data_IF_387448582640
#
_entry.id   IF_387448582640
#
_cell.length_a   1.000
_cell.length_b   1.000
_cell.length_c   1.000
_cell.angle_alpha   90.00
_cell.angle_beta   90.00
_cell.angle_gamma   90.00
#
_symmetry.space_group_name_H-M   'P 1'
#
loop_
_entity.id
_entity.type
_entity.pdbx_description
1 polymer ?
#
# COMPACT_ATOMS: atom_id res chain seq x y z
N UNK A 1 30.95 0.64 10.15
CA UNK A 1 30.51 0.73 8.47
C UNK A 1 29.77 1.59 8.45
N UNK A 2 30.78 2.79 7.02
CA UNK A 2 30.05 4.07 7.10
C UNK A 2 28.76 3.72 6.23
N UNK A 3 27.45 3.24 6.59
CA UNK A 3 25.89 3.44 6.15
C UNK A 3 25.35 4.72 5.32
N UNK A 4 26.26 5.06 4.23
CA UNK A 4 25.76 6.25 3.46
C UNK A 4 24.92 6.38 3.52
N UNK A 5 24.08 5.37 2.75
CA UNK A 5 22.71 5.18 2.15
C UNK A 5 21.66 5.56 2.89
N UNK A 6 21.83 5.26 4.17
CA UNK A 6 20.87 4.69 5.03
C UNK A 6 21.09 6.78 5.68
N UNK A 7 22.59 7.44 6.00
CA UNK A 7 22.25 8.25 6.85
C UNK A 7 21.71 9.31 5.77
N UNK A 8 21.75 9.07 4.09
CA UNK A 8 20.81 10.09 3.01
C UNK A 8 19.65 9.94 3.29
N UNK A 9 19.05 8.83 3.51
CA UNK A 9 17.48 8.36 4.26
C UNK A 9 17.07 8.94 5.17
N UNK A 10 18.12 8.88 6.42
CA UNK A 10 17.64 9.53 7.50
C UNK A 10 16.93 11.24 7.37
N UNK A 11 18.01 11.72 6.57
CA UNK A 11 17.82 12.91 6.31
C UNK A 11 16.68 13.67 4.94
N UNK A 12 16.27 12.38 4.07
CA UNK A 12 15.40 12.44 3.18
C UNK A 12 14.19 12.49 3.77
N UNK A 13 13.87 11.28 5.19
CA UNK A 13 12.94 11.59 6.29
C UNK A 13 12.33 12.62 7.06
N UNK A 14 13.50 13.11 7.11
CA UNK A 14 13.74 14.61 7.96
C UNK A 14 13.24 15.83 7.17
N UNK A 15 13.63 15.75 5.97
CA UNK A 15 12.87 16.62 5.56
C UNK A 15 11.58 16.80 4.90
N UNK A 16 11.76 15.31 4.36
CA UNK A 16 10.08 15.01 4.54
C UNK A 16 8.97 15.69 5.69
N UNK A 17 9.27 14.82 6.55
CA UNK A 17 8.74 15.69 8.18
C UNK A 17 8.84 16.85 8.25
N UNK A 18 9.76 17.82 7.78
CA UNK A 18 9.64 19.57 8.10
C UNK A 18 8.56 20.29 7.20
N UNK A 19 8.39 19.46 6.03
CA UNK A 19 7.70 19.90 5.25
C UNK A 19 6.36 19.24 5.88
N UNK A 20 6.21 18.32 5.83
CA UNK A 20 4.77 17.68 6.20
C UNK A 20 4.33 18.76 7.88
N UNK A 21 4.66 19.15 8.28
CA UNK A 21 5.21 20.01 9.15
C UNK A 21 4.21 21.23 9.15
N UNK A 22 5.07 21.62 7.61
CA UNK A 22 4.83 23.11 7.36
C UNK A 22 3.66 23.48 6.69
N UNK A 23 3.35 22.37 5.74
CA UNK A 23 2.06 22.24 4.83
C UNK A 23 0.66 21.62 5.61
N UNK A 24 1.17 21.04 7.06
CA UNK A 24 -0.16 20.73 7.65
C UNK A 24 -0.57 22.57 8.44
N UNK A 25 -0.08 23.65 8.38
CA UNK A 25 -0.45 24.86 8.88
C UNK A 25 -1.28 25.38 7.98
N UNK A 26 -0.77 25.13 6.84
CA UNK A 26 -1.22 25.67 5.40
C UNK A 26 -2.75 25.05 4.55
N UNK A 27 -2.77 23.67 4.97
CA UNK A 27 -4.05 22.99 4.08
C UNK A 27 -4.84 23.39 5.12
N UNK A 28 -6.09 23.84 4.51
CA UNK A 28 -7.54 24.42 4.67
C UNK A 28 -8.25 22.87 3.98
N UNK A 29 -9.44 22.80 4.59
CA UNK A 29 -10.52 22.18 3.93
C UNK A 29 -10.68 22.04 2.28
N UNK A 30 -10.56 23.14 1.88
CA UNK A 30 -10.79 23.47 0.38
C UNK A 30 -9.61 22.83 -0.26
N UNK A 31 -8.61 23.09 0.00
CA UNK A 31 -6.95 22.46 -0.32
C UNK A 31 -6.98 20.86 -0.36
N UNK A 32 -7.31 20.75 0.93
CA UNK A 32 -7.33 19.05 1.11
C UNK A 32 -8.46 18.38 0.01
N UNK A 33 -9.86 18.71 0.34
CA UNK A 33 -10.46 18.26 -0.82
C UNK A 33 -10.01 18.17 -2.63
N UNK A 34 -9.38 19.29 -2.45
CA UNK A 34 -8.68 19.69 -4.06
C UNK A 34 -7.67 18.37 -4.33
N UNK A 35 -7.08 17.99 -3.52
CA UNK A 35 -5.85 17.24 -3.18
C UNK A 35 -6.16 16.31 -3.66
N UNK A 36 -8.00 15.60 -3.13
CA UNK A 36 -8.26 14.29 -3.37
C UNK A 36 -8.80 14.21 -4.33
N UNK A 37 -9.20 15.21 -5.01
CA UNK A 37 -9.85 15.02 -6.70
C UNK A 37 -8.76 15.03 -7.46
N UNK A 38 -7.28 15.64 -7.06
CA UNK A 38 -6.47 15.71 -8.23
C UNK A 38 -5.46 14.27 -7.98
N UNK A 39 -5.80 13.73 -6.89
CA UNK A 39 -5.16 12.38 -7.02
C UNK A 39 -6.21 11.44 -7.52
N UNK A 40 -7.23 11.69 -7.43
CA UNK A 40 -8.19 10.73 -8.25
C UNK A 40 -8.05 10.86 -9.73
N UNK A 41 -7.99 12.15 -10.28
CA UNK A 41 -7.30 12.67 -11.67
C UNK A 41 -6.52 12.03 -12.07
N UNK A 42 -5.21 12.16 -11.43
CA UNK A 42 -4.14 11.42 -11.68
C UNK A 42 -4.09 10.21 -12.09
N UNK A 43 -4.82 9.09 -10.99
CA UNK A 43 -4.89 7.97 -11.08
C UNK A 43 -5.30 7.53 -12.57
N UNK A 44 -6.00 8.20 -13.50
CA UNK A 44 -6.89 7.65 -14.77
C UNK A 44 -5.49 8.04 -15.74
N UNK A 45 -4.50 9.42 -15.40
CA UNK A 45 -2.84 9.21 -16.41
C UNK A 45 -2.32 8.43 -15.91
N UNK A 46 -2.01 7.65 -14.94
CA UNK A 46 -1.46 6.36 -14.26
C UNK A 46 -1.85 5.18 -14.91
N UNK A 47 -3.41 5.04 -14.94
CA UNK A 47 -3.93 4.14 -15.49
C UNK A 47 -3.36 3.90 -17.11
N UNK A 48 -3.93 5.41 -17.96
CA UNK A 48 -3.24 5.19 -19.23
C UNK A 48 -1.96 4.38 -19.67
N UNK A 49 -1.28 5.06 -18.79
CA UNK A 49 0.06 4.94 -19.13
C UNK A 49 0.32 3.50 -18.62
N UNK A 50 0.15 2.61 -17.65
CA UNK A 50 -0.33 1.42 -17.83
C UNK A 50 -0.97 0.73 -18.13
N UNK A 51 -1.79 0.84 -19.26
CA UNK A 51 -2.28 0.60 -20.52
C UNK A 51 -1.44 0.37 -21.62
N UNK A 52 -0.83 1.65 -21.77
CA UNK A 52 0.66 1.79 -23.06
C UNK A 52 1.49 0.52 -22.32
N UNK A 53 2.21 0.72 -21.34
CA UNK A 53 3.15 -0.07 -21.02
C UNK A 53 2.59 -1.80 -20.79
N UNK A 54 1.49 -2.04 -20.78
CA UNK A 54 0.92 -3.45 -20.97
C UNK A 54 1.04 -3.82 -22.30
N UNK A 55 0.87 -2.94 -23.30
CA UNK A 55 0.82 -3.44 -25.07
C UNK A 55 2.19 -3.03 -25.36
N UNK A 56 3.53 -2.43 -24.41
CA UNK A 56 4.59 -2.57 -24.44
C UNK A 56 5.29 -4.26 -24.18
N UNK A 57 4.42 -4.32 -23.21
CA UNK A 57 5.20 -5.78 -22.41
C UNK A 57 4.60 -6.42 -23.64
N UNK A 58 3.39 -6.63 -24.07
CA UNK A 58 2.68 -7.98 -24.62
C UNK A 58 3.89 -7.61 -26.48
N UNK A 59 3.98 -6.47 -26.90
CA UNK A 59 4.76 -6.74 -28.19
C UNK A 59 6.20 -7.35 -27.79
N UNK A 60 7.03 -6.94 -27.20
CA UNK A 60 7.99 -7.28 -26.58
C UNK A 60 7.65 -9.42 -25.96
N UNK A 61 7.04 -9.65 -25.81
CA UNK A 61 6.47 -11.11 -25.24
C UNK A 61 5.97 -11.85 -27.05
N UNK A 62 5.57 -11.19 -28.06
CA UNK A 62 5.21 -11.74 -29.29
C UNK A 62 3.70 -12.14 -29.05
N UNK A 63 3.14 -10.92 -28.50
CA UNK A 63 1.62 -11.59 -28.05
C UNK A 63 0.78 -9.89 -29.02
N UNK A 64 0.36 -10.55 -30.26
CA UNK A 64 -0.71 -9.04 -30.92
C UNK A 64 -1.35 -8.98 -31.07
N UNK A 65 -2.10 -9.43 -29.65
CA UNK A 65 -3.56 -8.56 -29.03
C UNK A 65 -3.50 -8.36 -27.79
N UNK A 66 -4.54 -7.86 -26.95
CA UNK A 66 -4.32 -7.49 -25.72
C UNK A 66 -5.09 -8.62 -24.43
N UNK A 67 -4.56 -9.28 -23.91
CA UNK A 67 -4.49 -9.85 -22.98
C UNK A 67 -4.93 -9.63 -21.59
N UNK A 68 -6.15 -10.34 -21.03
CA UNK A 68 -5.73 -10.38 -19.20
C UNK A 68 -5.11 -11.24 -18.79
N UNK A 69 -3.76 -11.51 -19.62
CA UNK A 69 -3.14 -12.40 -18.44
C UNK A 69 -1.58 -11.27 -17.75
N UNK A 70 -1.92 -11.59 -16.46
CA UNK A 70 -0.89 -11.22 -15.16
C UNK A 70 0.05 -12.46 -15.62
N UNK A 71 1.67 -11.55 -15.65
CA UNK A 71 2.84 -12.26 -15.90
C UNK A 71 3.58 -12.35 -14.30
N UNK A 72 4.18 -13.32 -14.21
CA UNK A 72 4.75 -13.44 -12.72
C UNK A 72 6.30 -12.91 -13.14
N UNK A 73 7.22 -12.86 -13.89
CA UNK A 73 8.45 -11.64 -13.84
C UNK A 73 8.11 -10.89 -13.40
N UNK A 74 9.07 -10.16 -12.54
CA UNK A 74 9.05 -8.90 -12.69
C UNK A 74 8.91 -7.87 -13.51
N UNK A 75 9.88 -8.14 -14.61
CA UNK A 75 9.99 -7.26 -16.02
C UNK A 75 8.66 -7.07 -16.73
N UNK A 76 7.77 -8.18 -16.54
CA UNK A 76 6.80 -8.35 -16.81
C UNK A 76 5.29 -8.12 -16.13
N UNK A 77 5.09 -7.14 -15.10
CA UNK A 77 4.13 -7.25 -14.26
C UNK A 77 4.27 -5.59 -14.70
N UNK A 78 3.03 -4.99 -14.71
CA UNK A 78 2.74 -3.84 -14.66
C UNK A 78 3.16 -2.53 -13.88
N UNK A 79 3.92 -1.83 -14.23
CA UNK A 79 4.13 -0.53 -12.79
C UNK A 79 3.56 0.46 -13.20
N UNK A 80 2.91 1.02 -14.04
CA UNK A 80 2.78 2.61 -14.86
C UNK A 80 3.85 3.08 -14.73
N UNK A 81 3.72 4.72 -13.71
CA UNK A 81 4.74 5.27 -13.26
C UNK A 81 5.59 5.06 -12.30
N UNK A 82 5.33 4.42 -11.88
CA UNK A 82 6.08 3.37 -10.76
C UNK A 82 7.08 2.54 -10.80
N UNK A 83 8.08 2.62 -9.70
CA UNK A 83 9.07 1.58 -10.28
C UNK A 83 9.02 0.18 -10.13
N UNK A 84 7.81 -0.31 -9.22
CA UNK A 84 7.41 -1.12 -9.21
C UNK A 84 5.56 -2.03 -8.99
N UNK A 85 5.21 -2.79 -9.81
CA UNK A 85 3.61 -2.96 -9.39
C UNK A 85 3.46 -3.11 -8.10
N UNK A 86 4.05 -3.48 -7.18
CA UNK A 86 3.76 -3.59 -5.85
C UNK A 86 3.29 -1.60 -5.37
N UNK A 87 4.67 -0.94 -5.44
CA UNK A 87 4.16 0.54 -5.32
C UNK A 87 2.73 0.88 -6.09
N UNK A 88 2.90 0.39 -7.34
CA UNK A 88 1.27 0.99 -7.79
C UNK A 88 0.36 0.57 -7.14
N UNK A 89 0.36 -1.01 -7.05
CA UNK A 89 -0.71 -1.02 -6.29
C UNK A 89 -0.97 -0.75 -5.01
N UNK A 90 -0.40 -0.23 -4.12
CA UNK A 90 -0.39 0.41 -3.07
C UNK A 90 -1.47 1.68 -3.47
N UNK A 91 -0.60 2.80 -4.48
CA UNK A 91 -1.39 4.09 -4.87
C UNK A 91 -2.29 3.86 -5.37
N UNK A 92 -2.95 2.45 -6.17
CA UNK A 92 -4.43 2.36 -6.23
C UNK A 92 -5.30 2.07 -5.26
N UNK A 93 -4.61 1.36 -3.89
CA UNK A 93 -5.51 1.29 -2.74
C UNK A 93 -5.70 2.53 -1.93
N UNK A 94 -4.52 3.41 -1.54
CA UNK A 94 -4.97 4.72 -1.29
C UNK A 94 -6.02 5.68 -2.17
N UNK A 95 -6.01 5.45 -3.64
CA UNK A 95 -7.14 6.26 -4.63
C UNK A 95 -8.67 5.61 -4.21
N UNK A 96 -8.61 3.85 -4.18
CA UNK A 96 -9.56 3.17 -3.68
C UNK A 96 -10.34 4.02 -2.35
N UNK A 97 -9.52 4.20 -1.08
CA UNK A 97 -10.36 5.18 -0.04
C UNK A 97 -10.45 5.99 -0.44
N UNK A 98 -9.55 6.77 -1.20
CA UNK A 98 -10.37 8.26 -1.83
C UNK A 98 -11.97 8.52 -2.42
N UNK A 99 -11.95 7.32 -3.17
CA UNK A 99 -13.15 7.28 -3.84
C UNK A 99 -14.28 7.28 -3.49
N UNK A 100 -14.01 5.60 -2.51
CA UNK A 100 -14.97 5.58 -1.86
C UNK A 100 -15.21 7.04 -0.50
N UNK A 101 -14.29 7.90 -0.09
CA UNK A 101 -14.65 8.54 0.43
C UNK A 101 -15.33 9.59 -0.29
N UNK A 102 -15.21 10.17 -1.20
CA UNK A 102 -15.91 10.86 -1.96
C UNK A 102 -17.27 10.42 -2.55
N UNK A 103 -17.09 9.25 -2.95
CA UNK A 103 -18.50 9.04 -3.28
C UNK A 103 -19.57 8.74 -1.79
N UNK A 104 -19.38 8.76 -0.74
CA UNK A 104 -19.82 9.15 0.35
C UNK A 104 -19.89 10.30 1.09
N UNK A 105 -19.20 11.27 0.36
CA UNK A 105 -18.94 13.27 0.24
C UNK A 105 -20.47 13.60 -0.55
N UNK A 106 -19.80 13.58 -1.70
CA UNK A 106 -20.74 14.09 -2.84
C UNK A 106 -22.57 13.88 -2.85
N UNK A 107 -23.44 14.49 -1.82
CA UNK A 107 -24.65 13.95 -2.02
C UNK A 107 -25.42 14.86 -3.00
N UNK A 108 -26.16 13.64 -4.09
CA UNK A 108 -27.13 14.43 -5.10
C UNK A 108 -26.07 14.43 -6.30
N UNK A 109 -25.37 14.51 -6.42
CA UNK A 109 -24.58 14.76 -8.26
C UNK A 109 -24.59 13.32 -8.65
N UNK A 110 -25.18 12.78 -9.28
CA UNK A 110 -25.39 11.47 -10.37
C UNK A 110 -24.04 11.31 -10.88
N UNK A 111 -23.87 12.83 -11.70
CA UNK A 111 -22.60 12.79 -12.75
C UNK A 111 -21.46 12.13 -12.06
N UNK A 112 -21.12 13.11 -10.29
CA UNK A 112 -19.91 12.75 -10.31
C UNK A 112 -20.14 11.45 -9.21
N UNK A 113 -20.96 10.84 -8.91
CA UNK A 113 -21.19 9.28 -8.41
C UNK A 113 -20.90 8.79 -9.49
N UNK A 114 -21.61 9.00 -10.96
CA UNK A 114 -20.88 7.68 -11.97
C UNK A 114 -19.22 8.22 -11.78
N UNK A 115 -18.84 9.22 -12.11
CA UNK A 115 -17.18 9.31 -12.41
C UNK A 115 -16.32 9.10 -11.58
N UNK A 116 -16.89 8.78 -9.84
CA UNK A 116 -15.86 8.27 -9.27
C UNK A 116 -16.14 6.22 -9.19
N UNK A 117 -17.58 6.40 -9.96
CA UNK A 117 -17.58 4.16 -9.96
C UNK A 117 -16.70 4.56 -10.85
N UNK A 118 -16.66 4.65 -12.32
CA UNK A 118 -15.94 4.31 -13.44
C UNK A 118 -14.27 4.54 -12.68
N UNK A 119 -14.25 5.48 -12.68
CA UNK A 119 -12.67 5.45 -11.67
C UNK A 119 -12.45 4.44 -11.09
N UNK A 120 -13.09 4.36 -9.52
CA UNK A 120 -13.25 3.11 -8.79
C UNK A 120 -12.93 1.85 -9.87
N UNK A 121 -13.65 1.46 -11.22
CA UNK A 121 -13.54 -0.01 -11.61
C UNK A 121 -12.00 -0.11 -12.85
N UNK A 122 -12.24 1.29 -12.93
CA UNK A 122 -10.52 1.62 -13.83
C UNK A 122 -9.27 0.89 -12.76
N UNK A 123 -9.32 1.58 -12.24
CA UNK A 123 -8.37 1.61 -10.40
C UNK A 123 -8.52 -0.18 -10.51
N UNK A 124 -9.65 -1.13 -10.12
CA UNK A 124 -9.79 -1.90 -9.49
C UNK A 124 -9.18 -2.88 -10.77
N UNK A 125 -8.90 -2.69 -12.25
CA UNK A 125 -8.63 -3.28 -12.99
C UNK A 125 -7.12 -3.08 -13.39
N UNK A 126 -7.01 -2.17 -12.71
CA UNK A 126 -5.13 -1.49 -12.89
C UNK A 126 -4.67 -2.32 -11.94
N UNK A 127 -5.03 -2.93 -11.22
CA UNK A 127 -4.91 -3.47 -9.59
C UNK A 127 -4.58 -4.75 -10.36
N UNK A 128 -5.61 -5.41 -10.81
CA UNK A 128 -5.40 -6.97 -11.25
C UNK A 128 -4.45 -7.13 -11.94
N UNK A 129 -4.20 -6.24 -13.14
CA UNK A 129 -3.00 -6.22 -14.43
C UNK A 129 -1.44 -6.43 -13.36
N UNK A 130 -1.35 -5.54 -12.18
CA UNK A 130 -0.33 -5.89 -11.22
C UNK A 130 0.03 -6.97 -11.08
N UNK A 131 -0.98 -7.40 -11.08
CA UNK A 131 -0.71 -9.03 -10.16
C UNK A 131 -0.07 -8.59 -8.71
N UNK A 132 -0.42 -7.60 -8.15
CA UNK A 132 0.13 -7.97 -6.40
C UNK A 132 -1.51 -8.47 -5.87
N UNK A 133 -0.90 -9.57 -5.19
CA UNK A 133 -2.52 -10.19 -4.44
C UNK A 133 -2.70 -9.71 -3.02
N UNK A 134 -1.65 -9.02 -2.32
CA UNK A 134 -2.04 -8.46 -0.86
C UNK A 134 -2.66 -7.39 -1.60
N UNK A 135 -2.49 -6.38 -2.72
CA UNK A 135 -3.05 -5.26 -2.92
C UNK A 135 -4.81 -5.77 -2.84
N UNK A 136 -5.78 -6.84 -3.07
CA UNK A 136 -6.74 -7.54 -2.93
C UNK A 136 -7.02 -7.56 -1.59
N UNK A 137 -5.93 -7.93 -0.68
CA UNK A 137 -6.55 -8.32 0.94
C UNK A 137 -6.83 -6.36 1.41
N UNK A 138 -5.57 -5.77 0.80
CA UNK A 138 -5.32 -4.68 1.64
C UNK A 138 -7.19 -4.06 1.61
N UNK A 139 -7.08 -3.56 -0.24
CA UNK A 139 -8.08 -2.40 -0.55
C UNK A 139 -9.40 -3.05 0.03
N UNK A 140 -9.84 -4.76 0.02
CA UNK A 140 -11.07 -4.92 0.82
C UNK A 140 -11.05 -4.70 2.49
N UNK A 141 -9.76 -4.72 3.31
CA UNK A 141 -9.83 -4.69 4.40
C UNK A 141 -9.77 -2.84 4.67
N UNK A 142 -8.89 -2.40 4.14
CA UNK A 142 -9.16 -0.63 4.39
C UNK A 142 -10.33 0.07 3.69
N UNK A 143 -11.24 -0.26 2.66
CA UNK A 143 -12.58 0.06 2.56
C UNK A 143 -13.45 -0.76 3.65
N UNK A 144 -13.52 -2.06 4.41
CA UNK A 144 -13.82 -2.15 5.42
C UNK A 144 -13.79 -1.14 6.81
N UNK A 145 -12.16 -1.23 6.99
CA UNK A 145 -12.32 -0.02 8.24
C UNK A 145 -12.65 0.81 7.72
N UNK A 146 -12.63 1.84 6.78
CA UNK A 146 -13.14 3.25 5.95
C UNK A 146 -14.80 2.89 6.64
N UNK A 147 -15.60 1.90 6.09
CA UNK A 147 -16.67 2.13 5.97
C UNK A 147 -17.35 1.78 7.64
N UNK A 148 -16.45 0.72 8.78
CA UNK A 148 -16.86 0.77 9.95
C UNK A 148 -16.85 2.23 10.74
N UNK A 149 -15.71 3.06 10.18
CA UNK A 149 -15.95 4.31 10.87
C UNK A 149 -16.32 5.09 10.93
N UNK A 150 -17.32 5.47 9.59
CA UNK A 150 -18.28 6.05 8.31
C UNK A 150 -19.71 5.02 9.04
N UNK A 151 -19.63 4.44 9.92
CA UNK A 151 -21.09 3.73 10.65
C UNK A 151 -21.60 3.58 9.20
N UNK A 152 -20.70 2.99 7.96
CA UNK A 152 -22.10 1.92 7.11
C UNK A 152 -21.46 0.50 7.29
N UNK A 153 -22.13 0.04 8.70
CA UNK A 153 -22.37 -1.40 9.27
C UNK A 153 -22.65 -2.28 8.00
N UNK A 154 -23.79 -2.33 7.30
CA UNK A 154 -24.82 -2.74 6.26
C UNK A 154 -23.81 -3.25 5.54
N UNK A 155 -22.98 -1.72 4.77
CA UNK A 155 -22.31 -2.38 4.01
C UNK A 155 -20.94 -2.97 3.68
N UNK A 156 -20.40 -2.42 4.54
CA UNK A 156 -19.49 -3.73 5.21
C UNK A 156 -19.55 -4.67 5.65
N UNK A 157 -20.89 -5.04 5.78
CA UNK A 157 -21.02 -6.79 5.98
C UNK A 157 -20.93 -7.31 4.63
N UNK A 158 -21.72 -6.68 3.62
CA UNK A 158 -22.10 -6.76 2.75
C UNK A 158 -20.90 -7.40 1.66
N UNK A 159 -19.69 -6.15 1.92
CA UNK A 159 -18.23 -6.27 0.98
C UNK A 159 -17.72 -7.59 1.85
N UNK A 160 -17.94 -7.55 3.31
CA UNK A 160 -16.91 -9.11 3.75
C UNK A 160 -17.81 -10.24 3.01
N UNK A 161 -18.65 -10.40 2.80
CA UNK A 161 -19.46 -11.74 2.86
C UNK A 161 -19.08 -11.59 1.22
N UNK A 162 -19.08 -10.67 -0.06
CA UNK A 162 -18.70 -10.72 -1.29
C UNK A 162 -17.50 -11.51 -1.30
N UNK A 163 -16.07 -10.48 -0.36
CA UNK A 163 -15.00 -11.20 0.25
C UNK A 163 -14.97 -12.47 0.29
N UNK A 164 -15.55 -13.20 1.15
CA UNK A 164 -15.77 -14.61 1.74
C UNK A 164 -15.84 -15.34 0.41
N UNK A 165 -17.17 -14.68 -0.41
CA UNK A 165 -17.32 -15.63 -1.56
C UNK A 165 -16.49 -15.88 -2.81
N UNK A 166 -15.50 -14.34 -2.89
CA UNK A 166 -14.31 -14.75 -3.89
C UNK A 166 -13.40 -15.32 -3.38
N UNK A 167 -13.19 -15.81 -1.89
CA UNK A 167 -12.38 -16.39 -1.54
C UNK A 167 -12.60 -18.19 -1.65
N UNK A 168 -14.04 -18.54 -1.30
CA UNK A 168 -14.74 -19.73 -1.70
C UNK A 168 -14.22 -19.95 -3.05
N UNK A 169 -14.77 -18.62 -4.20
CA UNK A 169 -14.76 -19.25 -5.72
C UNK A 169 -12.92 -19.61 -5.49
N UNK A 170 -12.15 -18.77 -5.20
CA UNK A 170 -10.59 -19.62 -5.37
C UNK A 170 -10.49 -20.53 -4.85
N UNK A 171 -10.64 -20.95 -3.78
CA UNK A 171 -10.70 -22.30 -3.08
C UNK A 171 -11.13 -23.24 -3.62
N UNK A 172 -12.41 -23.48 -4.17
CA UNK A 172 -12.74 -23.99 -5.36
C UNK A 172 -12.39 -24.53 -6.57
N UNK A 173 -11.45 -23.45 -7.30
CA UNK A 173 -11.20 -23.33 -8.38
C UNK A 173 -9.94 -22.51 -8.47
N UNK A 174 -8.45 -23.49 -7.92
CA UNK A 174 -7.61 -22.90 -7.69
C UNK A 174 -6.67 -22.53 -8.72
N UNK A 175 -7.19 -23.48 -9.80
CA UNK A 175 -6.47 -22.73 -10.96
C UNK A 175 -6.65 -21.74 -11.70
N UNK A 176 -7.76 -20.90 -11.34
CA UNK A 176 -8.07 -19.72 -11.53
C UNK A 176 -7.46 -18.40 -10.33
N UNK A 177 -6.58 -18.54 -9.56
CA UNK A 177 -6.35 -17.77 -8.72
C UNK A 177 -4.91 -17.41 -9.31
N UNK A 178 -4.70 -15.53 -9.90
CA UNK A 178 -3.75 -15.60 -10.62
C UNK A 178 -2.31 -15.58 -9.81
N UNK A 179 -1.13 -16.16 -10.66
CA UNK A 179 -0.03 -16.83 -10.29
C UNK A 179 0.29 -17.73 -9.37
N UNK A 180 -0.68 -18.50 -9.44
CA UNK A 180 -1.28 -19.95 -8.29
C UNK A 180 0.07 -20.42 -7.78
N UNK A 181 0.78 -20.49 -9.38
CA UNK A 181 2.19 -21.82 -8.76
C UNK A 181 3.40 -20.97 -8.13
N UNK A 182 3.34 -19.44 -8.43
CA UNK A 182 4.21 -18.62 -7.63
C UNK A 182 3.97 -18.59 -6.49
N UNK A 183 2.88 -19.26 -5.71
CA UNK A 183 2.12 -18.60 -4.19
C UNK A 183 3.28 -19.60 -3.40
N UNK A 184 3.57 -21.10 -3.35
CA UNK A 184 4.70 -21.43 -2.56
C UNK A 184 6.03 -20.78 -2.33
N UNK A 185 6.53 -20.71 -3.82
CA UNK A 185 7.68 -19.91 -4.23
C UNK A 185 8.14 -18.49 -3.48
N UNK A 186 7.00 -17.94 -3.53
CA UNK A 186 6.99 -16.53 -3.12
C UNK A 186 7.30 -16.44 -1.51
N UNK A 187 5.91 -16.95 -0.93
CA UNK A 187 6.06 -17.29 0.58
C UNK A 187 7.65 -18.19 0.97
N UNK A 188 8.41 -18.85 0.50
CA UNK A 188 9.37 -19.52 1.13
C UNK A 188 10.58 -18.49 1.24
N UNK A 189 10.30 -17.67 -0.20
CA UNK A 189 11.38 -16.01 0.30
C UNK A 189 11.22 -15.26 1.25
N UNK A 190 10.03 -14.59 1.10
CA UNK A 190 9.37 -14.26 2.33
C UNK A 190 9.75 -14.61 3.78
N UNK A 191 9.95 -15.94 3.70
CA UNK A 191 9.62 -16.57 5.01
C UNK A 191 11.76 -16.59 5.75
N UNK A 192 12.31 -16.50 4.05
CA UNK A 192 14.11 -16.22 4.61
C UNK A 192 14.27 -15.06 4.78
N UNK A 193 13.52 -14.11 3.95
CA UNK A 193 13.41 -12.49 4.21
C UNK A 193 13.01 -12.29 5.93
N UNK A 194 12.11 -12.88 6.48
CA UNK A 194 11.63 -12.36 7.82
C UNK A 194 12.32 -13.25 8.63
N UNK A 195 12.87 -14.29 8.55
CA UNK A 195 13.79 -14.61 9.31
C UNK A 195 15.33 -14.34 9.27
N UNK A 196 15.64 -14.08 8.34
CA UNK A 196 17.11 -12.80 8.53
C UNK A 196 16.81 -11.36 9.41
N UNK A 197 15.72 -10.90 9.10
CA UNK A 197 15.33 -9.76 9.90
C UNK A 197 14.42 -10.02 11.15
N UNK A 198 14.35 -11.24 11.60
CA UNK A 198 14.07 -11.41 12.87
C UNK A 198 15.57 -12.21 13.90
N UNK A 199 16.82 -12.59 13.28
CA UNK A 199 17.96 -12.84 13.62
C UNK A 199 18.50 -11.50 13.74
N UNK A 200 18.40 -10.71 13.27
CA UNK A 200 19.00 -9.13 13.18
C UNK A 200 18.34 -8.27 14.45
N UNK A 201 16.77 -8.76 14.43
CA UNK A 201 16.50 -8.07 15.05
C UNK A 201 17.02 -8.38 17.03
N UNK A 202 16.59 -9.47 17.02
CA UNK A 202 17.59 -10.30 18.06
C UNK A 202 18.89 -9.93 18.34
N UNK A 203 19.81 -9.56 17.69
CA UNK A 203 21.37 -9.14 17.69
C UNK A 203 21.27 -7.82 18.20
N UNK A 204 20.56 -6.83 18.02
CA UNK A 204 20.44 -5.28 18.48
C UNK A 204 18.87 -5.21 18.98
N UNK A 205 18.07 -5.65 19.92
CA UNK A 205 16.69 -5.51 19.57
C UNK A 205 16.44 -3.79 20.32
N UNK A 206 17.29 -2.96 21.10
CA UNK A 206 17.17 -1.68 21.64
C UNK A 206 17.22 -0.70 20.83
N UNK A 207 18.79 -0.87 20.09
CA UNK A 207 18.51 0.43 19.36
C UNK A 207 18.72 0.11 17.80
N UNK A 208 18.23 -1.19 17.85
CA UNK A 208 17.96 -1.86 15.82
C UNK A 208 19.65 -1.09 15.44
N UNK A 209 19.87 -1.54 14.07
CA UNK A 209 20.90 -1.61 13.45
C UNK A 209 21.39 -0.56 12.13
N UNK A 210 20.17 0.70 12.31
CA UNK A 210 20.13 1.40 11.27
C UNK A 210 19.26 1.45 10.41
N UNK A 211 19.08 2.55 9.22
CA UNK A 211 18.23 2.23 8.17
C UNK A 211 19.05 1.51 7.11
N UNK A 212 18.12 0.47 5.86
CA UNK A 212 18.48 -0.06 5.09
C UNK A 212 19.63 -1.29 6.03
N UNK A 213 19.41 -1.53 6.87
CA UNK A 213 20.55 -2.76 7.64
C UNK A 213 20.12 -3.67 7.26
N UNK A 214 19.03 -4.47 6.47
CA UNK A 214 18.61 -6.10 6.01
C UNK A 214 19.82 -6.02 4.87
N UNK A 215 20.23 -5.02 4.13
CA UNK A 215 21.19 -5.69 3.27
C UNK A 215 22.50 -5.95 3.86
N UNK A 216 22.87 -5.35 5.01
CA UNK A 216 24.08 -5.79 5.74
C UNK A 216 23.90 -7.08 6.40
N UNK A 217 23.11 -7.33 6.78
CA UNK A 217 22.49 -8.29 8.07
C UNK A 217 22.16 -9.83 6.71
N UNK A 218 21.70 -9.60 5.39
CA UNK A 218 21.14 -10.87 4.62
C UNK A 218 22.74 -11.84 4.27
N UNK A 219 23.65 -11.44 4.01
CA UNK A 219 24.89 -12.56 4.22
C UNK A 219 25.53 -13.36 5.78
N UNK A 220 24.91 -12.80 6.75
CA UNK A 220 25.31 -12.91 8.19
C UNK A 220 24.39 -14.37 8.52
N UNK A 221 23.30 -14.10 8.21
CA UNK A 221 22.02 -14.56 8.53
C UNK A 221 21.31 -15.58 7.23
N UNK A 222 21.92 -15.55 6.21
CA UNK A 222 21.34 -16.67 5.17
C UNK A 222 20.14 -16.00 4.46
N UNK A 223 19.90 -14.80 4.83
CA UNK A 223 18.88 -14.25 3.78
C UNK A 223 18.50 -14.04 2.37
N UNK A 224 17.46 -13.65 2.16
CA UNK A 224 17.27 -13.18 0.61
C UNK A 224 18.03 -12.44 -0.03
N UNK A 225 18.01 -12.05 -0.86
CA UNK A 225 18.87 -10.92 -1.59
C UNK A 225 17.64 -10.08 -2.01
N UNK A 226 17.62 -9.35 -1.20
CA UNK A 226 16.76 -7.57 -1.48
C UNK A 226 17.53 -6.54 -0.57
N UNK A 227 16.20 -5.41 -0.92
CA UNK A 227 16.83 -4.34 -0.38
C UNK A 227 16.04 -4.05 1.84
N UNK A 228 14.98 -4.52 1.84
CA UNK A 228 14.61 -4.53 3.24
C UNK A 228 13.71 -5.78 3.72
N UNK A 229 13.35 -5.84 4.58
CA UNK A 229 12.24 -7.23 5.10
C UNK A 229 11.32 -7.41 4.77
N UNK A 230 10.27 -6.19 3.77
CA UNK A 230 9.17 -6.61 3.05
C UNK A 230 7.95 -6.81 3.87
N UNK A 231 8.31 -6.35 5.29
CA UNK A 231 7.17 -5.93 5.89
C UNK A 231 7.19 -4.32 6.96
N UNK A 232 6.38 -3.78 7.02
CA UNK A 232 6.28 -2.55 7.50
C UNK A 232 6.52 -2.51 9.09
N UNK A 233 6.57 -4.05 9.75
CA UNK A 233 6.51 -4.26 11.25
C UNK A 233 7.87 -4.37 11.73
N UNK A 234 8.91 -5.63 10.80
CA UNK A 234 9.60 -5.95 10.88
C UNK A 234 11.25 -4.81 10.34
N UNK A 235 10.88 -4.25 9.49
CA UNK A 235 11.57 -3.47 8.95
C UNK A 235 12.26 -2.14 9.66
N UNK A 236 11.22 -1.36 10.60
CA UNK A 236 11.27 -0.43 11.38
C UNK A 236 12.17 -1.07 12.35
N UNK A 237 11.72 -2.04 13.49
CA UNK A 237 12.07 -2.66 14.71
C UNK A 237 13.51 -3.17 14.24
N UNK A 238 13.89 -3.70 12.92
CA UNK A 238 15.06 -4.17 12.52
C UNK A 238 15.79 -2.70 12.30
N UNK A 239 15.89 -1.64 11.84
CA UNK A 239 16.34 -0.35 11.97
C UNK A 239 16.60 0.05 13.04
N UNK A 240 15.33 0.57 14.34
CA UNK A 240 15.82 1.45 15.11
C UNK A 240 15.34 0.38 16.03
N UNK A 241 15.06 0.02 16.49
CA UNK A 241 14.80 -1.62 17.33
C UNK A 241 13.73 -0.43 18.70
N UNK A 242 13.51 -1.35 19.21
CA UNK A 242 12.20 -0.93 20.04
C UNK A 242 12.21 0.71 20.54
N UNK A 243 13.24 1.05 21.31
CA UNK A 243 13.71 2.76 21.37
C UNK A 243 12.91 3.39 20.59
N UNK A 244 13.58 3.13 19.37
CA UNK A 244 13.25 3.97 17.95
C UNK A 244 11.51 3.92 18.04
N UNK A 245 11.08 2.74 17.97
CA UNK A 245 9.33 2.69 18.11
C UNK A 245 9.05 3.14 19.22
N UNK A 246 9.62 3.01 19.97
CA UNK A 246 8.95 3.53 21.62
C UNK A 246 8.70 5.68 21.33
N UNK A 247 9.66 5.74 20.66
CA UNK A 247 9.81 7.05 20.34
C UNK A 247 8.44 7.86 19.37
N UNK A 248 8.29 6.52 18.62
CA UNK A 248 6.66 7.41 17.76
C UNK A 248 5.40 7.19 18.82
N UNK A 249 5.35 6.65 19.52
CA UNK A 249 4.30 6.25 20.94
C UNK A 249 3.71 7.79 21.30
N UNK A 250 4.64 8.71 21.61
CA UNK A 250 3.54 10.10 22.13
C UNK A 250 3.11 10.87 20.36
N UNK A 251 3.77 10.75 19.23
CA UNK A 251 3.56 11.38 17.90
C UNK A 251 1.81 10.88 17.50
N UNK A 252 1.97 9.41 17.74
CA UNK A 252 0.37 8.16 17.61
C UNK A 252 -0.34 9.27 18.47
N UNK A 253 0.03 8.87 20.15
CA UNK A 253 -0.99 9.61 20.77
C UNK A 253 -1.50 10.66 20.39
N UNK A 254 -1.18 11.69 20.31
CA UNK A 254 -1.23 12.87 19.85
C UNK A 254 -2.41 13.02 18.64
N UNK A 255 -1.87 12.20 17.81
CA UNK A 255 -2.62 11.89 16.30
C UNK A 255 -4.06 11.54 16.68
N UNK A 256 -4.23 10.14 17.41
CA UNK A 256 -5.46 10.13 18.33
C UNK A 256 -6.29 10.98 18.80
N UNK A 257 -5.40 11.50 19.89
CA UNK A 257 -6.40 12.45 20.88
C UNK A 257 -6.82 13.79 19.90
N UNK A 258 -6.26 14.10 18.54
CA UNK A 258 -6.50 14.80 17.48
C UNK A 258 -7.89 14.44 17.10
N UNK A 259 -7.87 13.38 16.55
CA UNK A 259 -9.14 12.62 15.75
C UNK A 259 -10.11 12.40 16.55
N UNK A 260 -9.55 12.18 18.02
CA UNK A 260 -10.82 11.72 18.71
C UNK A 260 -11.70 13.56 18.57
N UNK A 261 -10.94 14.37 18.87
CA UNK A 261 -11.73 15.64 18.84
C UNK A 261 -12.14 16.25 18.02
N UNK A 262 -12.00 15.70 16.57
CA UNK A 262 -13.54 15.57 15.15
C UNK A 262 -14.25 14.51 14.98
N UNK A 263 -14.10 13.89 16.33
CA UNK A 263 -15.21 12.71 16.25
C UNK A 263 -16.40 12.95 15.58
N UNK A 264 -16.98 14.13 15.48
CA UNK A 264 -18.45 14.37 14.33
C UNK A 264 -18.11 14.92 13.16
N UNK A 265 -16.54 14.57 13.00
CA UNK A 265 -16.64 13.95 11.10
C UNK A 265 -16.13 13.00 10.71
N UNK A 266 -16.88 12.17 11.07
CA UNK A 266 -17.37 10.74 10.73
C UNK A 266 -16.32 10.52 9.37
N UNK A 267 -16.57 11.16 8.55
CA UNK A 267 -16.12 10.96 6.95
C UNK A 267 -14.55 10.86 6.95
N UNK A 268 -14.04 12.15 7.52
CA UNK A 268 -12.14 12.39 7.53
C UNK A 268 -12.12 10.74 8.68
N UNK A 269 -12.38 10.88 9.95
CA UNK A 269 -12.29 10.08 10.48
C UNK A 269 -11.85 8.42 9.76
N UNK A 270 -12.54 8.00 8.75
CA UNK A 270 -13.02 7.20 8.51
C UNK A 270 -12.03 6.83 7.44
N UNK A 271 -11.64 8.18 6.53
CA UNK A 271 -10.74 8.15 5.32
C UNK A 271 -9.22 7.61 5.98
N UNK A 272 -8.96 8.88 7.39
CA UNK A 272 -7.63 8.34 8.18
C UNK A 272 -7.82 7.17 7.77
N UNK A 273 -9.06 6.43 8.87
CA UNK A 273 -8.05 4.84 9.09
C UNK A 273 -8.24 4.17 7.33
N UNK A 274 -9.08 4.31 6.74
CA UNK A 274 -8.98 3.36 6.07
C UNK A 274 -7.54 3.67 5.29
N UNK A 275 -7.21 4.58 5.26
CA UNK A 275 -5.33 4.57 4.87
C UNK A 275 -4.52 3.97 5.61
N UNK A 276 -4.82 3.95 7.17
CA UNK A 276 -4.01 2.99 8.00
C UNK A 276 -4.13 1.78 7.28
N UNK A 277 -5.31 1.55 7.24
CA UNK A 277 -5.71 0.02 6.65
C UNK A 277 -5.04 -0.64 5.46
N UNK A 278 -4.56 0.35 4.73
CA UNK A 278 -3.98 0.26 3.25
C UNK A 278 -2.29 -0.51 3.99
N UNK A 279 -1.73 1.06 5.03
CA UNK A 279 -0.30 0.64 5.11
C UNK A 279 -0.31 -0.50 5.83
N UNK A 280 -1.32 -1.12 6.85
CA UNK A 280 -0.85 -1.93 8.22
C UNK A 280 -0.92 -3.40 7.32
N UNK A 281 -2.59 -3.81 6.69
CA UNK A 281 -2.49 -4.90 5.91
C UNK A 281 -1.40 -5.11 4.45
N UNK A 282 -1.01 -4.21 3.63
CA UNK A 282 -0.45 -4.23 2.79
C UNK A 282 0.93 -4.64 3.43
N UNK A 283 1.23 -3.30 4.22
CA UNK A 283 2.81 -3.58 5.19
C UNK A 283 2.98 -4.93 5.52
N UNK A 284 2.09 -5.74 5.75
CA UNK A 284 2.13 -6.87 6.31
C UNK A 284 3.44 -7.72 5.25
N UNK A 285 2.83 -7.80 4.02
CA UNK A 285 3.50 -8.71 3.00
C UNK A 285 4.68 -7.40 1.97
N UNK A 286 4.69 -6.29 2.28
CA UNK A 286 5.89 -5.56 1.70
C UNK A 286 5.91 -3.92 2.51
N UNK A 287 7.05 -3.39 2.38
CA UNK A 287 7.66 -2.09 3.05
C UNK A 287 7.57 -1.27 2.24
N UNK A 288 6.45 -1.02 1.29
CA UNK A 288 6.71 0.20 0.03
C UNK A 288 6.42 1.48 0.80
N UNK A 289 5.60 2.04 1.61
CA UNK A 289 5.97 3.27 2.41
C UNK A 289 7.27 3.88 2.81
N UNK A 290 7.93 3.39 2.68
CA UNK A 290 9.14 3.76 3.46
C UNK A 290 10.14 4.03 2.51
N UNK A 291 9.99 3.87 1.22
CA UNK A 291 10.97 3.27 0.09
C UNK A 291 10.99 4.97 -1.05
N UNK A 292 12.19 4.86 -0.89
CA UNK A 292 12.74 6.95 -1.50
C UNK A 292 13.03 6.12 -2.36
N UNK A 293 12.55 6.22 -3.65
CA UNK A 293 13.28 6.68 -4.93
C UNK A 293 13.54 7.83 -5.42
#
# INVERSE_FOLDING_TARGET
HKNILGALATVAIFIAIVLMVYYRKHVNQSTFEFIIDMLIVLSILWAIYGIYEQFQIYHRLGVDHFTFKVYARRENRLNSVFYNANYYAMMIEFIAVCIVYKFFTVKNDLKRSIFYVVVGFLNLFMLYMTGCRAGYVAIAGAICLFLIFNRNYKLCFLIALGCLGVVGFFVLNPSKFPRIEYLISNLDVRMKIWNCAIQGIIASPLLGQGPFTYMMVLNKYNGHLTQHAHSVYLDPLLSFGIIGLALLVPYVYDNCKRLYKVKEHYSYIALVMGFIGVLLIHGILDYTIFWVH
#
